data_IF_997092632228
#
_entry.id   IF_997092632228
#
_cell.length_a   1.000
_cell.length_b   1.000
_cell.length_c   1.000
_cell.angle_alpha   90.00
_cell.angle_beta   90.00
_cell.angle_gamma   90.00
#
_symmetry.space_group_name_H-M   'P 1'
#
loop_
_entity.id
_entity.type
_entity.pdbx_description
1 polymer ?
#
# COMPACT_ATOMS: atom_id res chain seq x y z
N UNK A 1 -5.18 -4.49 -10.18
CA UNK A 1 -4.54 -3.12 -10.10
C UNK A 1 -3.21 -3.63 -9.58
N UNK A 2 -2.49 -3.09 -10.33
CA UNK A 2 -0.82 -3.40 -9.55
C UNK A 2 0.06 -1.87 -9.56
N UNK A 3 0.70 -1.87 -8.34
CA UNK A 3 0.76 -0.54 -8.46
C UNK A 3 2.23 -0.64 -8.36
N UNK A 4 2.88 -0.62 -9.04
CA UNK A 4 5.05 -0.08 -9.84
C UNK A 4 5.51 0.17 -8.41
N UNK A 5 6.67 0.02 -7.88
CA UNK A 5 7.70 0.46 -7.44
C UNK A 5 9.13 -0.12 -8.06
N UNK A 6 9.92 0.97 -7.23
CA UNK A 6 11.60 0.39 -7.44
C UNK A 6 11.95 -0.24 -6.18
N UNK A 7 12.50 -0.93 -5.72
CA UNK A 7 13.08 -1.65 -5.03
C UNK A 7 14.77 -1.46 -4.74
N UNK A 8 15.59 -1.39 -3.23
CA UNK A 8 16.62 -0.73 -2.86
C UNK A 8 17.69 -0.82 -4.33
N UNK A 9 17.65 -2.17 -4.62
CA UNK A 9 19.01 -2.60 -5.38
C UNK A 9 18.36 -2.35 -7.45
N UNK A 10 17.15 -1.65 -7.25
CA UNK A 10 16.96 -0.83 -8.80
C UNK A 10 15.82 -1.79 -9.47
N UNK A 11 15.34 -2.86 -8.70
CA UNK A 11 14.14 -4.19 -9.36
C UNK A 11 12.93 -2.81 -9.20
N UNK A 12 12.62 -3.49 -10.20
CA UNK A 12 10.70 -2.70 -10.67
C UNK A 12 9.72 -3.89 -9.81
N UNK A 13 9.43 -3.86 -8.95
CA UNK A 13 8.36 -5.08 -8.77
C UNK A 13 6.78 -4.25 -8.89
N UNK A 14 5.66 -4.94 -8.52
CA UNK A 14 4.25 -4.90 -8.92
C UNK A 14 4.14 -5.10 -7.11
N UNK A 15 3.35 -4.14 -6.54
CA UNK A 15 2.24 -4.11 -5.47
C UNK A 15 0.53 -4.05 -5.67
N UNK A 16 0.17 -5.70 -5.10
CA UNK A 16 -1.27 -5.95 -4.96
C UNK A 16 -1.84 -5.49 -3.56
N UNK A 17 -2.79 -4.79 -3.07
CA UNK A 17 -2.76 -4.92 -2.06
C UNK A 17 -3.92 -5.98 -1.32
N UNK A 18 -3.88 -6.23 -0.47
CA UNK A 18 -4.85 -7.42 0.40
C UNK A 18 -6.56 -7.69 0.14
N UNK A 19 -6.84 -6.12 0.60
CA UNK A 19 -7.99 -5.85 -0.27
C UNK A 19 -8.21 -4.45 -0.76
N UNK A 20 -8.80 -4.61 -1.90
CA UNK A 20 -9.78 -2.79 -2.34
C UNK A 20 -10.80 -2.80 -2.23
N UNK A 21 -11.44 -1.91 -1.08
CA UNK A 21 -12.82 -1.44 -1.18
C UNK A 21 -13.53 -0.38 -1.70
N UNK A 22 -14.77 -0.50 -1.99
CA UNK A 22 -15.75 0.38 -2.30
C UNK A 22 -16.85 0.66 -1.78
N UNK A 23 -16.60 1.97 -0.97
CA UNK A 23 -17.58 2.23 -0.03
C UNK A 23 -19.33 2.79 -0.72
N UNK A 24 -20.19 2.95 -0.09
CA UNK A 24 -21.51 3.39 -0.36
C UNK A 24 -21.40 4.52 -1.10
N UNK A 25 -20.61 5.47 -0.66
CA UNK A 25 -20.44 6.54 -1.09
C UNK A 25 -19.58 6.88 -2.52
N UNK A 26 -19.00 5.93 -2.84
CA UNK A 26 -17.86 5.52 -4.00
C UNK A 26 -16.72 6.23 -3.81
N UNK A 27 -16.18 6.22 -2.77
CA UNK A 27 -15.10 6.40 -2.02
C UNK A 27 -14.22 4.77 -2.16
N UNK A 28 -12.85 5.21 -2.56
CA UNK A 28 -12.24 3.54 -3.05
C UNK A 28 -11.06 3.81 -2.24
N UNK A 29 -10.55 2.73 -1.45
CA UNK A 29 -9.90 2.62 -0.23
C UNK A 29 -8.46 1.28 -0.57
N UNK A 30 -7.75 1.20 -0.16
CA UNK A 30 -6.90 0.17 0.08
C UNK A 30 -6.56 -0.31 1.17
N UNK A 31 -6.96 -1.04 1.67
CA UNK A 31 -6.44 -1.91 3.17
C UNK A 31 -5.36 -2.84 2.97
N UNK A 32 -4.55 -2.36 3.60
CA UNK A 32 -3.21 -3.59 3.96
C UNK A 32 -3.34 -4.08 4.96
N UNK A 33 -3.07 -5.53 5.45
CA UNK A 33 -3.18 -6.16 6.52
C UNK A 33 -1.36 -6.81 6.80
N UNK A 34 -0.58 -5.93 7.86
CA UNK A 34 0.36 -6.92 8.18
C UNK A 34 0.72 -7.01 9.71
N UNK A 35 1.68 -7.96 9.82
CA UNK A 35 1.86 -8.36 11.45
C UNK A 35 2.94 -6.85 12.13
N UNK A 36 3.04 -6.81 13.22
CA UNK A 36 3.50 -5.73 13.61
C UNK A 36 5.28 -5.80 13.23
N UNK A 37 5.85 -7.02 13.40
CA UNK A 37 7.23 -7.13 13.27
C UNK A 37 7.61 -6.67 11.72
N UNK A 38 6.92 -6.82 10.59
CA UNK A 38 7.10 -5.80 9.30
C UNK A 38 7.18 -4.45 9.24
N UNK A 39 6.90 -4.02 10.11
CA UNK A 39 6.78 -1.76 10.33
C UNK A 39 8.39 -1.74 9.86
N UNK A 40 9.10 -2.04 10.48
CA UNK A 40 10.59 -1.31 10.85
C UNK A 40 11.51 -2.01 9.52
N UNK A 41 10.97 -2.79 8.63
CA UNK A 41 11.55 -3.16 7.75
C UNK A 41 11.34 -1.79 6.48
N UNK A 42 13.22 -1.37 6.47
CA UNK A 42 13.55 -0.23 5.19
C UNK A 42 12.35 -0.56 4.02
N UNK A 43 12.24 -1.64 2.97
CA UNK A 43 11.70 -2.05 2.03
C UNK A 43 10.28 -1.66 1.81
N UNK A 44 9.88 -2.59 3.15
CA UNK A 44 7.97 -2.38 3.75
C UNK A 44 7.54 -1.03 3.77
N UNK A 45 8.59 -0.17 4.37
CA UNK A 45 8.30 1.46 4.24
C UNK A 45 8.06 1.95 2.82
N UNK A 46 9.55 1.83 2.45
CA UNK A 46 9.52 2.46 0.59
C UNK A 46 7.98 2.11 0.00
N UNK A 47 7.67 0.40 0.02
CA UNK A 47 6.85 -0.55 -0.75
C UNK A 47 5.44 0.89 -0.02
N UNK A 48 5.38 0.73 0.90
CA UNK A 48 4.12 1.88 1.75
C UNK A 48 3.93 3.34 1.30
N UNK A 49 5.03 3.97 1.43
CA UNK A 49 5.45 5.31 0.97
C UNK A 49 5.04 5.10 -1.12
N UNK A 50 5.23 4.38 -1.67
CA UNK A 50 5.18 4.39 -2.94
C UNK A 50 3.46 4.31 -3.41
N UNK A 51 2.69 3.64 -2.59
CA UNK A 51 1.24 2.89 -2.57
C UNK A 51 0.70 4.09 -2.12
N UNK A 52 0.97 4.63 -0.89
CA UNK A 52 0.43 5.61 -0.84
C UNK A 52 0.40 6.95 -1.48
N UNK A 53 1.62 7.54 -2.00
CA UNK A 53 1.85 8.36 -3.11
C UNK A 53 0.60 8.20 -4.41
N UNK A 54 0.72 7.00 -5.11
CA UNK A 54 -0.25 6.46 -5.85
C UNK A 54 -1.16 6.67 -5.25
N UNK A 55 -2.16 6.52 -4.52
CA UNK A 55 -3.20 6.52 -4.22
C UNK A 55 -3.39 7.90 -4.02
N UNK A 56 -2.85 8.70 -3.08
CA UNK A 56 -3.11 10.26 -3.31
C UNK A 56 -3.08 10.97 -4.53
N UNK A 57 -2.37 10.67 -5.40
CA UNK A 57 -2.82 10.70 -7.08
C UNK A 57 -3.72 10.66 -7.43
N UNK A 58 -4.60 9.73 -6.85
CA UNK A 58 -6.33 9.19 -7.41
C UNK A 58 -7.24 9.03 -6.73
N UNK A 59 -6.86 10.11 -5.57
CA UNK A 59 -7.97 10.65 -4.32
C UNK A 59 -8.37 9.05 -3.83
N UNK A 60 -7.74 8.18 -3.65
CA UNK A 60 -7.71 6.75 -3.16
C UNK A 60 -7.24 6.99 -2.01
N UNK A 61 -8.03 6.63 -0.96
CA UNK A 61 -7.71 6.31 0.61
C UNK A 61 -6.59 4.99 0.78
N UNK A 62 -5.24 5.10 1.60
CA UNK A 62 -4.73 4.06 2.16
C UNK A 62 -4.88 3.70 3.65
N UNK A 63 -5.11 2.51 4.34
CA UNK A 63 -5.62 2.25 5.46
C UNK A 63 -4.21 1.24 5.60
N UNK A 64 -4.00 1.10 7.06
CA UNK A 64 -2.56 -0.05 7.32
C UNK A 64 -3.34 -0.97 8.80
N UNK A 65 -3.63 -1.58 8.64
CA UNK A 65 -4.08 -2.74 10.02
C UNK A 65 -3.30 -3.44 10.25
N UNK A 66 -2.87 -3.61 11.41
CA UNK A 66 -2.12 -3.76 12.13
C UNK A 66 -2.54 -4.59 13.41
N UNK A 67 -1.94 -5.80 13.31
CA UNK A 67 -2.39 -6.32 14.89
C UNK A 67 -0.94 -6.11 15.95
N UNK A 68 -1.64 -5.84 16.80
CA UNK A 68 -0.36 -5.81 18.06
C UNK A 68 -0.28 -6.58 18.98
#
# INVERSE_FOLDING_TARGET
MNIEYITQVGNKRGYRPDFLVEKIDGTIEIHEVKGGQFLDNPDTIRKHERAKHWCKQRGINSIVVTKK
#
